data_IF_468954281537
#
_entry.id   IF_468954281537
#
_cell.length_a   1.000
_cell.length_b   1.000
_cell.length_c   1.000
_cell.angle_alpha   90.00
_cell.angle_beta   90.00
_cell.angle_gamma   90.00
#
_symmetry.space_group_name_H-M   'P 1'
#
loop_
_entity.id
_entity.type
_entity.pdbx_description
1 polymer ?
#
# COMPACT_ATOMS: atom_id res chain seq x y z
N UNK A 1 -62.37 -35.23 -0.96
CA UNK A 1 -62.10 -34.01 -0.95
C UNK A 1 -61.48 -34.08 -2.75
N UNK A 2 -61.36 -33.33 -3.42
CA UNK A 2 -61.61 -32.43 -4.67
C UNK A 2 -60.46 -33.20 -5.92
N UNK A 3 -61.15 -32.87 -7.14
CA UNK A 3 -61.21 -32.93 -8.16
C UNK A 3 -59.68 -31.72 -7.95
N UNK A 4 -59.22 -32.59 -9.53
CA UNK A 4 -57.72 -31.67 -10.58
C UNK A 4 -56.80 -30.92 -10.43
N UNK A 5 -55.80 -30.30 -11.35
CA UNK A 5 -54.90 -31.30 -11.45
C UNK A 5 -52.90 -30.47 -11.45
N UNK A 6 -52.17 -30.92 -12.44
CA UNK A 6 -51.12 -29.71 -12.86
C UNK A 6 -50.31 -29.38 -12.06
N UNK A 7 -49.29 -29.85 -11.81
CA UNK A 7 -47.93 -29.00 -11.50
C UNK A 7 -46.98 -29.08 -13.08
N UNK A 8 -47.16 -27.71 -13.30
CA UNK A 8 -46.16 -26.91 -13.39
C UNK A 8 -45.19 -26.78 -14.93
N UNK A 9 -45.61 -26.82 -15.94
CA UNK A 9 -45.47 -25.28 -16.62
C UNK A 9 -44.38 -24.05 -15.54
N UNK A 10 -43.19 -24.52 -15.72
CA UNK A 10 -42.06 -23.16 -15.94
C UNK A 10 -41.53 -22.62 -16.92
N UNK A 11 -42.05 -22.13 -17.90
CA UNK A 11 -40.61 -22.15 -19.17
C UNK A 11 -40.84 -20.33 -18.32
N UNK A 12 -39.55 -19.89 -17.97
CA UNK A 12 -39.61 -18.65 -17.50
C UNK A 12 -37.84 -18.80 -17.42
N UNK A 13 -36.70 -18.61 -18.54
CA UNK A 13 -36.30 -17.41 -18.73
C UNK A 13 -35.71 -16.52 -18.01
N UNK A 14 -34.69 -17.12 -17.80
CA UNK A 14 -33.27 -15.71 -17.02
C UNK A 14 -31.98 -16.35 -17.85
N UNK A 15 -30.93 -14.88 -17.77
CA UNK A 15 -30.50 -14.51 -18.85
C UNK A 15 -29.23 -14.86 -19.14
N UNK A 16 -28.95 -14.81 -20.69
CA UNK A 16 -27.62 -14.74 -21.42
C UNK A 16 -26.83 -13.64 -20.76
N UNK A 17 -26.72 -13.77 -19.39
CA UNK A 17 -25.42 -12.64 -19.27
C UNK A 17 -24.40 -13.41 -18.28
N UNK A 18 -23.57 -14.48 -18.57
CA UNK A 18 -21.81 -14.70 -17.93
C UNK A 18 -21.50 -15.03 -18.62
N UNK A 19 -20.66 -14.01 -19.29
CA UNK A 19 -19.27 -14.33 -19.27
C UNK A 19 -18.55 -12.80 -19.39
N UNK A 20 -18.73 -12.65 -18.07
CA UNK A 20 -17.82 -11.56 -17.92
C UNK A 20 -16.34 -11.62 -18.97
N UNK A 21 -15.62 -10.48 -19.21
CA UNK A 21 -14.27 -10.79 -19.65
C UNK A 21 -13.54 -11.36 -18.80
N UNK A 22 -12.51 -12.49 -18.79
CA UNK A 22 -11.67 -12.78 -18.27
C UNK A 22 -10.67 -12.70 -18.90
N UNK A 23 -10.75 -11.05 -18.82
CA UNK A 23 -9.19 -10.24 -19.39
C UNK A 23 -8.04 -10.44 -18.40
N UNK A 24 -7.84 -11.87 -18.39
CA UNK A 24 -6.46 -12.55 -17.76
C UNK A 24 -5.25 -11.26 -17.92
N UNK A 25 -4.43 -11.21 -17.00
CA UNK A 25 -2.90 -10.01 -16.78
C UNK A 25 -2.69 -10.83 -18.39
N UNK A 26 -2.74 -9.31 -18.51
CA UNK A 26 -1.73 -9.82 -20.60
C UNK A 26 -0.71 -9.86 -19.67
N UNK A 27 0.31 -11.25 -19.46
CA UNK A 27 2.01 -11.26 -18.87
C UNK A 27 2.68 -10.29 -20.06
N UNK A 28 2.78 -9.02 -19.54
CA UNK A 28 3.66 -7.92 -20.09
C UNK A 28 5.17 -8.77 -20.25
N UNK A 29 5.83 -8.95 -20.74
CA UNK A 29 6.64 -9.09 -21.38
C UNK A 29 7.83 -8.74 -20.15
N UNK A 30 8.36 -9.13 -18.88
CA UNK A 30 9.22 -8.34 -18.35
C UNK A 30 10.70 -7.78 -18.54
N UNK A 31 10.83 -7.81 -20.34
CA UNK A 31 12.45 -7.90 -20.65
C UNK A 31 12.34 -6.29 -21.53
N UNK A 32 11.28 -5.16 -21.52
CA UNK A 32 12.07 -4.56 -22.62
C UNK A 32 11.73 -2.86 -21.25
N UNK A 33 12.37 -2.85 -20.28
CA UNK A 33 12.64 -1.89 -19.31
C UNK A 33 13.68 -1.06 -19.84
N UNK A 34 13.43 0.20 -20.38
CA UNK A 34 14.46 0.93 -21.21
C UNK A 34 15.48 1.55 -19.84
N UNK A 35 17.02 1.20 -20.16
CA UNK A 35 17.71 1.77 -19.45
C UNK A 35 18.00 2.63 -18.74
N UNK A 36 17.21 3.51 -19.34
CA UNK A 36 17.30 4.79 -18.83
C UNK A 36 16.07 5.41 -17.43
N UNK A 37 15.26 4.08 -17.83
CA UNK A 37 13.98 4.23 -16.63
C UNK A 37 14.57 3.28 -15.43
N UNK A 38 15.54 2.43 -15.87
CA UNK A 38 16.40 1.68 -14.93
C UNK A 38 17.50 2.06 -14.12
N UNK A 39 17.92 2.94 -14.74
CA UNK A 39 18.87 3.99 -14.36
C UNK A 39 18.29 5.10 -13.40
N UNK A 40 17.17 5.52 -13.74
CA UNK A 40 15.91 6.44 -12.62
C UNK A 40 15.66 5.76 -11.54
N UNK A 41 15.42 4.59 -12.06
CA UNK A 41 15.06 3.95 -10.69
C UNK A 41 16.07 3.78 -9.74
N UNK A 42 16.84 3.04 -9.84
CA UNK A 42 18.28 3.10 -9.33
C UNK A 42 18.87 4.23 -8.75
N UNK A 43 18.73 5.13 -9.16
CA UNK A 43 19.18 6.69 -8.53
C UNK A 43 18.27 7.06 -7.96
N UNK A 44 16.70 6.53 -7.69
CA UNK A 44 15.72 6.89 -6.70
C UNK A 44 16.02 6.18 -5.54
N UNK A 45 16.25 5.17 -5.81
CA UNK A 45 16.17 3.78 -4.85
C UNK A 45 17.51 4.39 -3.74
N UNK A 46 19.03 4.91 -4.13
CA UNK A 46 20.25 4.78 -3.63
C UNK A 46 19.90 7.05 -3.31
N UNK A 47 19.09 7.38 -3.77
CA UNK A 47 18.68 8.95 -3.28
C UNK A 47 18.98 8.69 -1.63
N UNK A 48 19.82 9.66 -0.78
CA UNK A 48 20.13 9.97 0.43
C UNK A 48 18.37 10.16 0.86
N UNK A 49 17.72 10.94 0.28
CA UNK A 49 16.52 11.38 0.54
C UNK A 49 15.24 10.35 0.28
N UNK A 50 14.26 10.31 1.44
CA UNK A 50 13.01 9.34 1.88
C UNK A 50 11.71 10.09 2.04
N UNK A 51 10.52 9.95 1.07
CA UNK A 51 9.72 11.08 1.65
C UNK A 51 8.45 9.92 2.69
N UNK A 52 7.91 10.76 3.06
CA UNK A 52 6.60 10.21 4.30
C UNK A 52 6.42 8.40 3.82
N UNK A 53 5.67 8.19 2.79
CA UNK A 53 5.31 7.36 2.26
C UNK A 53 5.92 6.22 1.82
N UNK A 54 7.19 6.94 1.50
CA UNK A 54 7.81 5.92 1.25
C UNK A 54 8.59 5.16 2.45
N UNK A 55 8.68 6.06 3.93
CA UNK A 55 9.32 5.58 4.99
C UNK A 55 8.37 4.54 5.25
N UNK A 56 7.15 4.71 5.42
CA UNK A 56 5.59 3.93 5.44
C UNK A 56 5.48 2.30 4.54
N UNK A 57 6.35 2.73 3.91
CA UNK A 57 6.74 1.37 2.98
C UNK A 57 7.52 0.46 3.43
N UNK A 58 8.62 1.43 3.60
CA UNK A 58 10.21 0.50 3.49
C UNK A 58 10.21 0.22 5.15
N UNK A 59 9.66 0.87 5.89
CA UNK A 59 9.36 0.44 7.64
C UNK A 59 8.18 -0.09 7.99
N UNK A 60 7.79 -1.01 8.90
CA UNK A 60 6.51 -1.42 9.04
C UNK A 60 6.22 -0.43 10.13
N UNK A 61 5.70 0.95 9.68
CA UNK A 61 5.36 1.93 10.50
C UNK A 61 4.38 2.56 9.67
N UNK A 62 3.12 2.95 10.04
CA UNK A 62 1.88 3.70 9.67
C UNK A 62 2.38 5.38 9.48
N UNK A 63 2.36 6.12 8.28
CA UNK A 63 2.25 7.42 8.42
C UNK A 63 1.15 8.55 9.63
N UNK A 64 0.63 7.93 10.10
CA UNK A 64 0.24 8.35 10.94
C UNK A 64 1.32 8.37 12.60
N UNK A 65 1.79 7.02 12.57
CA UNK A 65 2.72 6.65 13.70
C UNK A 65 4.11 7.67 13.47
N UNK A 66 4.50 7.89 12.31
CA UNK A 66 5.77 8.96 12.05
C UNK A 66 5.31 10.44 11.96
N UNK A 67 4.05 10.98 11.75
CA UNK A 67 3.57 12.21 12.35
C UNK A 67 3.43 11.84 13.75
N UNK A 68 3.10 11.49 14.38
CA UNK A 68 2.95 11.44 15.64
C UNK A 68 4.06 11.59 16.26
N UNK A 69 5.43 10.62 16.14
CA UNK A 69 6.93 10.89 16.40
C UNK A 69 7.36 11.72 16.09
N UNK A 70 6.95 12.52 15.04
CA UNK A 70 7.28 14.20 14.37
C UNK A 70 7.14 14.95 15.35
N UNK A 71 5.62 14.90 15.71
CA UNK A 71 4.75 15.64 16.78
C UNK A 71 5.96 15.72 18.40
N UNK A 72 6.24 14.81 18.34
CA UNK A 72 6.73 13.87 19.86
C UNK A 72 8.38 14.47 19.92
N UNK A 73 8.66 15.08 18.70
CA UNK A 73 9.90 15.43 18.56
C UNK A 73 11.40 14.23 18.59
N UNK A 74 10.48 13.16 17.79
CA UNK A 74 11.12 11.94 17.84
C UNK A 74 12.28 11.35 16.68
N UNK A 75 11.23 12.56 15.39
CA UNK A 75 11.88 11.99 14.12
C UNK A 75 12.86 13.62 13.91
N UNK A 76 12.93 13.37 13.09
CA UNK A 76 14.65 14.46 12.46
C UNK A 76 13.69 15.56 11.38
N UNK A 77 14.21 16.54 11.19
CA UNK A 77 13.70 17.67 10.84
C UNK A 77 13.49 17.38 9.30
N UNK A 78 12.30 17.63 8.64
CA UNK A 78 12.01 17.78 6.99
C UNK A 78 13.06 18.71 6.36
N UNK A 79 13.87 18.55 5.21
CA UNK A 79 14.30 19.18 4.41
C UNK A 79 13.22 19.16 3.46
N UNK A 80 13.09 20.34 2.73
CA UNK A 80 12.10 20.81 1.61
C UNK A 80 13.13 20.28 0.50
N UNK A 81 12.68 19.86 -0.60
CA UNK A 81 13.15 19.53 -1.51
C UNK A 81 12.32 20.02 -2.93
N UNK A 82 12.28 21.29 -3.60
CA UNK A 82 11.26 21.55 -4.51
C UNK A 82 9.75 21.62 -3.91
N UNK A 83 9.07 21.21 -4.17
CA UNK A 83 7.38 21.01 -3.62
C UNK A 83 7.11 19.99 -2.99
N UNK A 84 8.25 19.09 -2.07
CA UNK A 84 8.10 17.79 -1.33
C UNK A 84 8.71 18.28 -0.40
N UNK A 85 8.77 17.93 1.21
CA UNK A 85 9.33 17.64 2.16
C UNK A 85 9.57 16.14 2.22
N UNK A 86 11.05 16.12 2.41
CA UNK A 86 11.75 14.94 2.49
C UNK A 86 12.52 14.36 3.81
N UNK A 87 13.14 13.41 3.90
CA UNK A 87 13.71 13.05 5.39
C UNK A 87 14.95 12.36 5.04
N UNK A 88 16.18 12.85 5.48
CA UNK A 88 17.48 12.18 5.12
C UNK A 88 17.63 10.41 5.21
N UNK A 89 17.42 9.82 4.72
CA UNK A 89 17.33 8.30 4.89
C UNK A 89 18.07 7.74 6.46
N UNK A 90 19.28 7.70 6.17
CA UNK A 90 20.25 7.46 7.66
C UNK A 90 19.60 8.72 8.73
N UNK A 91 19.23 9.20 8.86
CA UNK A 91 18.91 10.06 10.16
C UNK A 91 17.45 9.40 10.70
N UNK A 92 16.38 8.94 9.68
CA UNK A 92 15.46 8.07 10.04
C UNK A 92 15.52 6.69 10.47
N UNK A 93 16.18 6.50 9.88
CA UNK A 93 16.72 4.73 10.72
C UNK A 93 17.02 4.79 11.66
N UNK A 94 18.10 6.07 12.13
CA UNK A 94 18.55 6.22 13.72
C UNK A 94 17.45 6.32 14.39
N UNK A 95 16.71 7.11 13.90
CA UNK A 95 15.59 7.76 14.95
C UNK A 95 14.64 6.69 15.18
N UNK A 96 14.03 5.67 14.13
CA UNK A 96 13.61 4.14 14.34
C UNK A 96 13.87 3.36 15.27
N UNK A 97 15.37 3.50 14.99
CA UNK A 97 15.98 2.82 15.94
C UNK A 97 16.16 2.97 17.35
N UNK A 98 15.89 4.07 17.65
CA UNK A 98 15.41 4.67 18.83
C UNK A 98 14.40 4.82 19.51
N UNK A 99 13.64 5.14 18.68
CA UNK A 99 12.32 4.87 18.55
C UNK A 99 11.50 3.51 18.91
N UNK A 100 11.64 2.26 18.51
CA UNK A 100 11.35 1.29 18.86
C UNK A 100 11.25 0.75 20.21
N UNK A 101 11.88 1.44 20.94
CA UNK A 101 11.73 1.23 22.49
C UNK A 101 9.98 1.79 22.95
N UNK A 102 10.12 2.92 22.22
CA UNK A 102 8.58 3.64 22.35
C UNK A 102 7.77 3.07 21.81
N UNK A 103 7.75 2.75 20.83
CA UNK A 103 6.29 2.22 19.93
C UNK A 103 5.72 0.89 20.41
N UNK A 104 7.19 -0.71 21.19
CA UNK A 104 6.38 -1.07 22.26
C UNK A 104 4.95 -1.30 22.89
N UNK A 105 4.94 -0.39 23.62
CA UNK A 105 3.36 -0.03 24.30
C UNK A 105 2.75 0.12 24.07
N UNK A 106 2.83 0.24 22.80
CA UNK A 106 1.35 0.66 21.74
C UNK A 106 1.06 -0.08 21.41
N UNK A 107 1.04 -0.98 20.91
CA UNK A 107 0.71 -2.55 19.78
C UNK A 107 0.01 -3.69 20.66
N UNK A 108 0.00 -3.52 21.91
CA UNK A 108 -0.60 -4.48 22.77
C UNK A 108 -2.64 -3.94 23.45
N UNK A 109 -2.90 -2.36 22.71
CA UNK A 109 -3.91 -1.89 22.84
C UNK A 109 -4.52 -1.94 21.66
N UNK A 110 -4.61 -3.11 20.46
CA UNK A 110 -5.55 -3.29 19.31
C UNK A 110 -5.73 -4.88 18.59
N UNK A 111 -6.01 -5.26 19.71
CA UNK A 111 -7.07 -6.27 19.19
C UNK A 111 -8.38 -6.60 20.16
N UNK A 112 -9.40 -6.08 19.77
CA UNK A 112 -10.79 -6.16 20.08
C UNK A 112 -11.40 -6.40 18.86
#
# INVERSE_FOLDING_TARGET
MPLVPSRLDLVRRAPLFLCHSLQGPKAMDEFDLDPSVLRAKWASENSPWISVEQIAQTYPVSVRTIRRMEAEGLMPSRTKRGRFLVYRKSEVEKALLVGRRSLRRNTDQGSL
#
